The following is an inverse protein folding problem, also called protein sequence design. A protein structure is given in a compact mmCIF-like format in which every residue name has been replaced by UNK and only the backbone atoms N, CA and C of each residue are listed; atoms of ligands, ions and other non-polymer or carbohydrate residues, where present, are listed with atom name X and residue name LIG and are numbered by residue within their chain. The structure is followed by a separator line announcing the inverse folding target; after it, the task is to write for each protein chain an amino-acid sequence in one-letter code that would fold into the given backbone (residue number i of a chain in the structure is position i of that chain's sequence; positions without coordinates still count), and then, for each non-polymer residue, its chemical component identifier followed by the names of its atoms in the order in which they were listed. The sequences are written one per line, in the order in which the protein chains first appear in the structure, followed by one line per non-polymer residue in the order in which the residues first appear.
data_IF_474470882475
#
_entry.id   IF_474470882475
#
_cell.length_a   1.000
_cell.length_b   1.000
_cell.length_c   1.000
_cell.angle_alpha   90.00
_cell.angle_beta   90.00
_cell.angle_gamma   90.00
#
_symmetry.space_group_name_H-M   'P 1'
#
loop_
_entity.id
_entity.type
_entity.pdbx_description
1 polymer ?
#
# COMPACT_ATOMS: atom_id res chain seq x y z
N UNK A 1 20.48 -9.38 2.24
CA UNK A 1 19.70 -7.95 1.78
C UNK A 1 19.79 -7.28 1.07
N UNK A 2 20.22 -7.28 -0.25
CA UNK A 2 20.69 -6.37 -1.50
C UNK A 2 19.75 -5.46 -1.67
N UNK A 3 20.12 -4.32 -2.26
CA UNK A 3 19.52 -2.64 -2.34
C UNK A 3 18.98 -2.28 -2.94
N UNK A 4 17.43 -3.17 -3.33
CA UNK A 4 16.73 -2.96 -4.43
C UNK A 4 15.55 -1.15 -3.85
N UNK A 5 16.30 -0.57 -2.59
CA UNK A 5 15.10 0.07 -2.31
C UNK A 5 15.89 1.18 -2.65
N UNK A 6 16.99 1.54 -3.39
CA UNK A 6 17.41 2.48 -3.97
C UNK A 6 16.91 3.07 -4.93
N UNK A 7 16.68 2.07 -6.23
CA UNK A 7 16.10 2.18 -7.37
C UNK A 7 14.68 2.98 -7.16
N UNK A 8 13.88 2.44 -6.28
CA UNK A 8 12.34 2.80 -6.21
C UNK A 8 12.74 4.28 -5.54
N UNK A 9 13.49 4.73 -4.93
CA UNK A 9 13.41 6.04 -4.20
C UNK A 9 13.75 6.95 -4.95
N UNK A 10 14.65 6.85 -6.05
CA UNK A 10 14.83 8.28 -6.90
C UNK A 10 13.83 8.57 -7.85
N UNK A 11 12.17 8.32 -7.60
CA UNK A 11 11.46 8.44 -8.47
C UNK A 11 10.81 9.66 -7.88
N UNK A 12 10.82 10.26 -6.90
CA UNK A 12 9.99 11.40 -6.05
C UNK A 12 10.17 12.51 -5.24
N UNK A 13 10.38 13.71 -6.25
CA UNK A 13 10.53 14.88 -5.39
C UNK A 13 9.31 15.22 -4.99
N UNK A 14 8.97 14.75 -4.11
CA UNK A 14 7.43 15.72 -3.88
C UNK A 14 7.45 15.02 -1.93
N UNK A 15 7.20 16.78 -1.72
CA UNK A 15 7.18 16.79 0.19
C UNK A 15 6.03 16.31 0.82
N UNK A 16 5.56 14.71 0.47
CA UNK A 16 4.48 14.13 0.68
C UNK A 16 5.25 12.39 1.41
N UNK A 17 5.34 11.71 2.80
CA UNK A 17 6.36 10.72 3.09
C UNK A 17 5.22 9.46 2.64
N UNK A 18 5.84 8.99 1.61
CA UNK A 18 5.15 7.83 1.29
C UNK A 18 6.08 6.63 1.28
N UNK A 19 5.79 6.08 2.49
CA UNK A 19 6.55 4.19 2.50
C UNK A 19 6.20 3.35 1.29
N UNK A 20 7.48 2.78 0.88
CA UNK A 20 7.26 2.43 -0.34
C UNK A 20 7.80 0.79 -0.05
N UNK A 21 7.24 -0.16 -0.14
CA UNK A 21 8.13 -1.44 0.23
C UNK A 21 7.74 -2.29 -0.47
N UNK A 22 8.42 -3.21 -0.78
CA UNK A 22 9.49 -3.97 -1.59
C UNK A 22 9.44 -5.78 -1.31
N UNK A 23 9.43 -6.85 -1.28
CA UNK A 23 9.62 -7.81 -1.08
C UNK A 23 10.25 -8.82 -1.71
N UNK A 24 11.23 -9.54 -2.08
CA UNK A 24 11.62 -10.21 -2.95
C UNK A 24 11.71 -11.76 -2.28
N UNK A 25 11.42 -12.85 -3.33
CA UNK A 25 11.93 -14.10 -2.31
C UNK A 25 10.64 -15.16 -3.84
N UNK A 26 11.69 -16.02 -4.04
CA UNK A 26 11.17 -17.06 -4.39
C UNK A 26 10.26 -17.83 -4.03
N UNK A 27 9.14 -17.61 -5.00
CA UNK A 27 7.63 -18.69 -4.89
C UNK A 27 6.30 -17.11 -3.86
N UNK A 28 6.82 -16.20 -4.47
CA UNK A 28 6.12 -14.97 -3.91
C UNK A 28 4.31 -15.29 -5.17
N UNK A 29 3.47 -14.64 -4.66
CA UNK A 29 2.23 -14.58 -5.08
C UNK A 29 1.18 -14.42 -5.14
N UNK A 30 0.60 -13.34 -5.22
CA UNK A 30 -0.86 -12.00 -4.99
C UNK A 30 -1.54 -12.36 -3.89
N UNK A 31 -1.52 -13.95 -3.20
CA UNK A 31 -2.24 -14.34 -2.42
C UNK A 31 -1.00 -13.62 -0.67
N UNK A 32 0.06 -14.02 -1.01
CA UNK A 32 1.22 -13.51 -0.56
C UNK A 32 1.11 -11.64 0.30
N UNK A 33 0.93 -11.36 -1.12
CA UNK A 33 0.70 -10.18 -0.79
C UNK A 33 -0.28 -9.47 -0.32
N UNK A 34 -1.78 -9.78 -0.39
CA UNK A 34 -2.75 -9.63 0.08
C UNK A 34 -2.67 -9.44 1.74
N UNK A 35 -2.43 -10.92 1.72
CA UNK A 35 -2.31 -11.55 3.53
C UNK A 35 -1.56 -10.52 4.39
N UNK A 36 -0.26 -9.98 3.53
CA UNK A 36 0.71 -9.47 4.24
C UNK A 36 0.20 -7.88 4.67
N UNK A 37 -0.54 -7.68 3.35
CA UNK A 37 -1.33 -6.03 3.54
C UNK A 37 -2.45 -6.00 4.63
N UNK A 38 -3.03 -6.90 4.26
CA UNK A 38 -4.28 -7.43 5.77
C UNK A 38 -3.92 -7.32 7.06
N UNK A 39 -2.78 -8.34 7.24
CA UNK A 39 -2.02 -8.18 8.73
C UNK A 39 -1.22 -6.96 8.71
N UNK A 40 -0.63 -5.96 8.26
CA UNK A 40 -0.10 -5.05 8.68
C UNK A 40 -1.21 -3.78 8.64
N UNK A 41 -1.85 -3.83 8.03
CA UNK A 41 -3.47 -2.59 8.31
C UNK A 41 -4.31 -3.25 9.61
N UNK A 42 -4.38 -4.58 9.62
CA UNK A 42 -5.42 -5.51 11.06
C UNK A 42 -4.44 -4.66 12.07
N UNK A 43 -3.34 -5.27 12.86
CA UNK A 43 -2.32 -4.61 13.32
C UNK A 43 -2.43 -3.26 13.85
N UNK A 44 -1.96 -2.47 12.36
CA UNK A 44 -1.75 -0.88 12.79
C UNK A 44 -3.45 -0.22 13.63
N UNK A 45 -4.55 -1.41 12.70
CA UNK A 45 -5.81 -0.60 13.36
C UNK A 45 -5.96 -1.46 14.62
N UNK A 46 -5.32 -2.23 15.20
CA UNK A 46 -5.85 -3.19 16.09
C UNK A 46 -7.54 -3.66 15.95
N UNK A 47 -7.37 -4.01 14.97
CA UNK A 47 -9.14 -4.74 14.46
C UNK A 47 -9.16 -6.03 13.12
N UNK A 48 -10.06 -6.36 13.20
CA UNK A 48 -10.41 -6.92 12.22
C UNK A 48 -10.37 -6.24 10.88
N UNK A 49 -10.40 -6.75 9.96
CA UNK A 49 -10.72 -5.92 8.67
C UNK A 49 -10.78 -6.68 6.97
N UNK A 50 -11.75 -6.23 6.78
CA UNK A 50 -11.80 -7.10 5.67
C UNK A 50 -11.38 -5.79 4.46
N UNK A 51 -10.69 -6.74 3.49
CA UNK A 51 -10.15 -6.18 2.37
C UNK A 51 -11.16 -6.84 1.34
N UNK A 52 -10.62 -5.75 0.36
CA UNK A 52 -11.35 -5.58 -1.64
C UNK A 52 -10.21 -4.74 -2.42
N UNK A 53 -9.89 -6.20 -3.22
CA UNK A 53 -8.50 -5.71 -4.09
C UNK A 53 -9.30 -5.14 -5.36
N UNK A 54 -9.24 -3.98 -5.95
CA UNK A 54 -9.87 -3.68 -7.31
C UNK A 54 -8.60 -4.25 -8.23
N UNK A 55 -8.61 -4.37 -9.42
CA UNK A 55 -7.76 -4.26 -10.54
C UNK A 55 -7.58 -2.95 -11.15
N UNK A 56 -6.27 -2.99 -11.08
CA UNK A 56 -5.51 -1.44 -11.26
C UNK A 56 -4.33 -1.33 -12.48
N UNK A 57 -3.92 -0.30 -13.25
CA UNK A 57 -2.15 -0.35 -13.48
C UNK A 57 -1.35 0.58 -13.13
N UNK A 58 -0.47 -0.30 -12.85
CA UNK A 58 0.69 0.86 -12.70
C UNK A 58 1.79 0.00 -13.44
N UNK A 59 3.19 1.09 -14.30
CA UNK A 59 3.63 0.52 -14.80
C UNK A 59 4.76 -0.50 -14.43
N UNK A 60 5.26 -0.69 -13.07
CA UNK A 60 6.29 -1.24 -12.23
C UNK A 60 5.85 -2.65 -12.03
N UNK A 61 4.38 -2.84 -11.76
CA UNK A 61 3.58 -4.23 -11.39
C UNK A 61 2.50 -4.65 -11.88
N UNK A 62 2.59 -5.94 -12.55
CA UNK A 62 1.40 -6.99 -12.98
C UNK A 62 1.57 -8.05 -12.78
N UNK A 63 -0.11 -8.91 -12.06
CA UNK A 63 -1.03 -8.05 -11.85
C UNK A 63 -0.78 -6.76 -10.96
N UNK A 64 -1.74 -5.53 -11.05
CA UNK A 64 -1.60 -4.58 -10.08
C UNK A 64 -2.62 -4.32 -9.80
N UNK A 65 -3.05 -3.56 -8.72
CA UNK A 65 -4.30 -3.32 -7.59
C UNK A 65 -4.33 -2.83 -6.89
N UNK A 66 -5.84 -1.61 -6.96
CA UNK A 66 -5.83 -0.75 -5.42
C UNK A 66 -6.30 -1.74 -4.79
N UNK A 67 -5.76 -1.38 -3.45
CA UNK A 67 -6.26 -2.25 -2.04
C UNK A 67 -7.36 -0.91 -1.48
N UNK A 68 -8.11 -1.39 -1.26
CA UNK A 68 -9.18 -0.71 -0.12
C UNK A 68 -9.67 -2.32 1.35
N UNK A 69 -9.61 -1.56 1.97
CA UNK A 69 -10.31 -2.03 3.53
C UNK A 69 -11.76 -1.48 4.16
N UNK A 70 -11.94 -2.53 5.13
CA UNK A 70 -13.77 -1.87 5.43
C UNK A 70 -13.12 -0.96 6.14
N UNK A 71 -14.05 0.14 6.48
CA UNK A 71 -13.86 1.25 7.43
C UNK A 71 -13.54 0.81 8.73
N UNK A 72 -12.55 1.13 9.59
CA UNK A 72 -12.15 0.74 11.04
C UNK A 72 -12.97 1.52 12.01
N UNK A 73 -13.34 2.29 11.51
CA UNK A 73 -13.78 3.72 12.31
C UNK A 73 -15.74 3.40 12.47
N UNK A 74 -16.06 3.33 11.04
CA UNK A 74 -17.62 3.03 11.46
C UNK A 74 -17.87 1.86 11.27
N UNK A 75 -17.17 1.22 10.70
CA UNK A 75 -17.25 -1.05 10.20
C UNK A 75 -18.79 -0.86 8.91
N UNK A 76 -18.57 0.09 8.52
CA UNK A 76 -19.58 0.29 7.20
C UNK A 76 -21.04 0.41 7.77
N UNK A 77 -21.07 0.79 8.89
CA UNK A 77 -22.44 0.89 9.30
C UNK A 77 -23.15 2.32 9.52
N UNK A 78 -22.26 3.28 9.29
CA UNK A 78 -22.54 4.73 9.49
C UNK A 78 -22.49 5.50 8.04
N UNK A 79 -23.54 5.76 7.70
CA UNK A 79 -24.18 6.41 6.28
C UNK A 79 -23.13 7.84 5.97
N UNK A 80 -23.24 8.57 7.48
CA UNK A 80 -22.29 9.97 7.66
C UNK A 80 -20.81 9.75 8.09
N UNK A 81 -20.20 8.69 7.91
CA UNK A 81 -19.04 8.74 8.12
C UNK A 81 -18.07 9.54 7.05
N UNK A 82 -17.43 10.57 8.00
CA UNK A 82 -16.50 11.21 7.01
C UNK A 82 -15.23 10.92 6.87
N UNK A 83 -14.92 9.50 6.80
CA UNK A 83 -13.89 8.97 6.86
C UNK A 83 -13.64 7.77 5.78
N UNK A 84 -15.06 7.35 5.53
CA UNK A 84 -15.70 6.52 4.08
C UNK A 84 -16.69 7.34 3.75
N UNK A 85 -17.29 8.21 3.52
CA UNK A 85 -18.37 8.93 2.65
C UNK A 85 -19.32 8.15 2.90
N UNK A 86 -19.61 7.61 3.55
CA UNK A 86 -20.53 6.65 4.03
C UNK A 86 -20.75 5.41 2.96
N UNK A 87 -19.24 4.67 2.58
CA UNK A 87 -19.33 3.54 1.14
C UNK A 87 -19.05 2.52 1.98
N UNK A 88 -17.95 2.45 3.32
CA UNK A 88 -17.76 1.42 4.41
C UNK A 88 -16.63 0.99 3.94
N UNK A 89 -15.88 1.32 2.66
CA UNK A 89 -14.49 0.88 2.45
C UNK A 89 -13.90 2.38 2.39
N UNK A 90 -12.48 2.08 2.67
CA UNK A 90 -11.47 2.79 2.40
C UNK A 90 -10.76 2.64 1.19
N UNK A 91 -10.68 3.44 0.08
CA UNK A 91 -8.85 3.18 -0.81
C UNK A 91 -7.67 3.47 0.05
N UNK A 92 -6.63 2.85 0.41
CA UNK A 92 -5.62 2.94 0.84
C UNK A 92 -4.26 3.38 0.09
N UNK A 93 -4.40 2.52 -0.71
CA UNK A 93 -2.68 2.00 -0.60
C UNK A 93 -3.19 1.02 -2.19
N UNK A 94 -1.92 1.52 -3.16
CA UNK A 94 -1.48 0.69 -4.25
C UNK A 94 -0.57 -0.61 -4.70
N UNK A 95 -0.80 -1.76 -5.15
CA UNK A 95 -0.55 -2.88 -4.54
C UNK A 95 -0.01 -3.60 -6.25
N UNK A 96 1.18 -4.64 -6.00
CA UNK A 96 1.05 -5.44 -7.33
C UNK A 96 2.29 -6.07 -7.25
N UNK A 97 2.01 -7.23 -7.94
CA UNK A 97 3.06 -8.12 -8.16
C UNK A 97 4.17 -7.66 -9.02
N UNK A 98 5.72 -7.45 -8.89
CA UNK A 98 6.86 -6.67 -9.07
C UNK A 98 7.26 -7.20 -11.19
N UNK A 99 6.74 -6.30 -12.54
CA UNK A 99 6.78 -6.88 -13.38
C UNK A 99 8.59 -6.98 -13.63
N UNK A 100 8.73 -8.26 -13.99
CA UNK A 100 10.20 -8.92 -14.64
C UNK A 100 11.08 -8.00 -15.40
N UNK A 101 10.88 -6.55 -16.30
CA UNK A 101 11.08 -5.51 -16.96
C UNK A 101 12.27 -4.97 -15.34
N UNK A 102 11.67 -4.09 -14.08
CA UNK A 102 11.92 -3.91 -13.19
C UNK A 102 12.87 -4.93 -12.40
N UNK A 103 12.59 -6.58 -12.32
CA UNK A 103 13.92 -7.09 -11.70
C UNK A 103 14.63 -7.02 -12.63
N UNK A 104 14.54 -7.07 -13.93
CA UNK A 104 15.92 -7.52 -14.68
C UNK A 104 16.87 -5.77 -15.06
N UNK A 105 16.24 -4.61 -14.67
CA UNK A 105 16.89 -3.38 -14.53
C UNK A 105 17.21 -3.03 -13.07
N UNK A 106 16.81 -4.23 -12.26
CA UNK A 106 18.20 -4.55 -10.58
C UNK A 106 18.64 -5.61 -10.87
N UNK A 107 19.31 -5.95 -11.97
CA UNK A 107 19.97 -7.45 -11.77
C UNK A 107 19.52 -8.40 -11.40
N UNK A 108 18.04 -8.42 -11.16
CA UNK A 108 17.29 -9.90 -10.41
C UNK A 108 17.06 -10.41 -11.21
N UNK A 109 17.41 -11.66 -11.83
CA UNK A 109 16.57 -12.79 -12.57
C UNK A 109 15.33 -13.18 -12.27
N UNK A 110 13.63 -12.47 -12.97
CA UNK A 110 12.72 -13.23 -12.91
C UNK A 110 12.70 -14.51 -13.31
N UNK A 111 13.36 -15.32 -13.51
CA UNK A 111 12.89 -16.87 -13.43
C UNK A 111 13.13 -17.49 -12.09
N UNK A 112 13.78 -16.76 -11.34
CA UNK A 112 14.05 -17.53 -9.64
C UNK A 112 13.63 -16.96 -8.72
N UNK A 113 13.62 -15.39 -9.14
CA UNK A 113 13.04 -14.50 -8.10
C UNK A 113 11.62 -13.87 -8.58
N UNK A 114 10.63 -13.74 -7.87
CA UNK A 114 9.08 -12.83 -7.76
C UNK A 114 9.60 -12.35 -6.84
N UNK A 115 8.35 -11.13 -6.44
CA UNK A 115 8.30 -10.22 -5.95
C UNK A 115 6.85 -9.43 -5.69
N UNK A 116 6.85 -8.46 -4.29
CA UNK A 116 5.70 -7.74 -4.93
C UNK A 116 5.84 -6.46 -4.33
N UNK A 117 5.62 -5.65 -4.73
CA UNK A 117 5.47 -4.22 -4.15
C UNK A 117 4.58 -3.12 -3.87
N UNK A 118 3.91 -2.94 -2.50
CA UNK A 118 3.29 -1.76 -2.53
C UNK A 118 3.62 -0.64 -1.84
N UNK A 119 2.82 0.82 -2.03
CA UNK A 119 2.92 2.07 -1.65
C UNK A 119 2.14 2.88 -0.83
N UNK A 120 2.22 3.28 0.54
CA UNK A 120 1.36 3.59 1.12
C UNK A 120 1.70 5.15 1.95
N UNK A 121 0.68 5.90 1.97
CA UNK A 121 0.61 7.60 2.06
C UNK A 121 1.16 7.14 4.00
N UNK A 122 2.10 7.97 4.56
CA UNK A 122 1.78 7.58 5.84
C UNK A 122 0.88 8.61 6.47
N UNK A 123 1.67 9.68 5.93
CA UNK A 123 0.68 10.88 6.48
C UNK A 123 -1.08 10.53 6.39
N UNK A 124 -1.77 9.87 5.44
CA UNK A 124 -2.71 9.34 5.04
C UNK A 124 -3.63 8.94 6.09
N UNK A 125 -2.24 7.56 6.42
CA UNK A 125 -2.40 6.43 7.57
C UNK A 125 -2.54 7.31 8.85
N UNK A 126 -1.75 8.54 9.29
CA UNK A 126 -2.03 9.08 10.35
C UNK A 126 -3.06 10.04 10.69
N UNK A 127 -3.04 10.79 9.45
CA UNK A 127 -4.50 11.82 9.21
C UNK A 127 -5.59 11.09 9.63
N UNK A 128 -6.00 9.81 9.03
CA UNK A 128 -7.25 9.23 9.40
C UNK A 128 -7.32 8.23 10.80
N UNK A 129 -6.22 7.67 11.20
CA UNK A 129 -6.06 7.17 12.56
C UNK A 129 -6.33 8.59 13.97
N UNK A 130 -5.95 9.55 13.29
CA UNK A 130 -6.19 10.63 14.92
C UNK A 130 -6.65 11.72 14.37
N UNK A 131 -7.76 11.61 13.30
CA UNK A 131 -8.58 12.57 12.96
C UNK A 131 -7.86 14.18 12.45
N UNK A 132 -6.41 14.02 11.92
CA UNK A 132 -6.07 15.35 11.56
C UNK A 132 -6.16 15.75 10.02
N UNK A 133 -7.27 16.74 10.20
CA UNK A 133 -7.70 17.58 8.92
C UNK A 133 -6.69 18.34 8.04
N UNK A 134 -5.64 18.64 8.45
CA UNK A 134 -4.47 19.11 7.43
C UNK A 134 -3.34 18.70 8.40
N UNK A 135 -2.84 18.05 6.61
CA UNK A 135 -1.59 17.54 6.48
C UNK A 135 -0.64 18.68 6.67
N UNK A 136 -0.73 20.37 6.82
CA UNK A 136 0.32 21.38 7.43
C UNK A 136 0.96 20.90 8.37
N UNK A 137 -0.38 20.40 9.04
CA UNK A 137 0.35 20.50 10.81
C UNK A 137 1.54 19.41 11.02
N UNK A 138 1.95 18.80 10.46
CA UNK A 138 2.89 17.75 10.41
C UNK A 138 4.50 18.87 9.87
N UNK A 139 4.28 19.45 9.05
CA UNK A 139 5.29 20.53 8.65
C UNK A 139 5.68 21.85 9.25
N UNK A 140 4.68 22.24 10.28
CA UNK A 140 4.62 23.67 11.16
C UNK A 140 6.10 23.12 12.20
N UNK A 141 7.13 23.71 11.74
CA UNK A 141 8.04 23.89 12.90
C UNK A 141 7.94 24.69 14.05
#
# INVERSE_FOLDING_TARGET
MFSVTKIWMRATSIHFIKSKACTFRVGVNVGNLIATLQEFLQEYYGKKLDVRVNPFYFPFTEPSFEFALSCPFCEGKNPDCKVCSGEGWIELLGCGMIHPNVLRAAQIDPNEYTGFAFGCGIDRLVMMKYGIEDVLVFWKR
#
